data_IF_911166954185
#
_entry.id   IF_911166954185
#
_cell.length_a   1.000
_cell.length_b   1.000
_cell.length_c   1.000
_cell.angle_alpha   90.00
_cell.angle_beta   90.00
_cell.angle_gamma   90.00
#
_symmetry.space_group_name_H-M   'P 1'
#
loop_
_entity.id
_entity.type
_entity.pdbx_description
1 polymer ?
#
# COMPACT_ATOMS: atom_id res chain seq x y z
N UNK A 1 40.59 22.88 -0.92
CA UNK A 1 38.91 22.37 -1.53
C UNK A 1 38.92 20.97 -1.95
N UNK A 2 37.85 20.68 -0.87
CA UNK A 2 37.06 19.26 -0.86
C UNK A 2 36.57 19.49 -2.03
N UNK A 3 36.64 18.65 -3.28
CA UNK A 3 35.81 18.17 -4.13
C UNK A 3 34.78 17.59 -4.15
N UNK A 4 33.95 17.75 -4.20
CA UNK A 4 31.90 17.24 -3.69
C UNK A 4 32.63 16.11 -4.91
N UNK A 5 32.58 15.14 -4.75
CA UNK A 5 31.81 14.17 -5.70
C UNK A 5 30.30 13.96 -5.43
N UNK A 6 30.11 14.75 -6.71
CA UNK A 6 29.02 15.57 -7.85
C UNK A 6 28.12 13.64 -7.97
N UNK A 7 27.24 13.14 -7.23
CA UNK A 7 26.75 12.14 -7.41
C UNK A 7 26.09 12.06 -8.72
N UNK A 8 26.13 10.69 -9.45
CA UNK A 8 25.84 10.77 -11.01
C UNK A 8 23.92 10.91 -10.79
N UNK A 9 23.34 12.14 -11.12
CA UNK A 9 22.22 12.07 -11.10
C UNK A 9 21.42 11.15 -12.36
N UNK A 10 20.50 10.09 -11.30
CA UNK A 10 20.17 8.88 -11.74
C UNK A 10 19.05 9.50 -12.75
N UNK A 11 18.71 8.71 -13.87
CA UNK A 11 17.76 8.79 -15.06
C UNK A 11 16.78 7.69 -14.22
N UNK A 12 15.48 7.99 -14.38
CA UNK A 12 14.27 6.98 -14.11
C UNK A 12 13.43 7.63 -15.23
N UNK A 13 12.87 6.22 -16.07
CA UNK A 13 11.43 6.12 -16.57
C UNK A 13 10.10 6.46 -15.75
N UNK A 14 9.79 6.99 -16.59
CA UNK A 14 7.98 6.91 -15.91
C UNK A 14 7.11 5.95 -16.67
N UNK A 15 6.58 5.19 -15.69
CA UNK A 15 5.95 4.04 -16.80
C UNK A 15 4.38 4.15 -16.35
N UNK A 16 4.11 4.82 -16.20
CA UNK A 16 2.54 5.58 -15.55
C UNK A 16 1.81 5.00 -14.47
N UNK A 17 0.59 4.32 -14.35
CA UNK A 17 -0.18 4.27 -13.96
C UNK A 17 -0.81 2.63 -13.67
N UNK A 18 -0.30 1.90 -12.99
CA UNK A 18 -0.46 0.44 -13.01
C UNK A 18 -1.57 0.09 -11.21
N UNK A 19 -2.49 -1.18 -11.38
CA UNK A 19 -3.34 -1.40 -10.54
C UNK A 19 -2.73 -2.65 -9.68
N UNK A 20 -2.25 -2.92 -8.01
CA UNK A 20 -1.80 -4.24 -7.75
C UNK A 20 -3.00 -5.15 -8.09
N UNK A 21 -1.96 -6.49 -8.39
CA UNK A 21 -2.95 -8.15 -8.12
C UNK A 21 -2.69 -8.44 -9.51
N UNK A 22 -3.52 -9.59 -9.90
CA UNK A 22 -3.80 -10.08 -10.80
C UNK A 22 -4.96 -9.61 -11.59
N UNK A 23 -4.42 -10.12 -12.95
CA UNK A 23 -5.07 -9.61 -14.28
C UNK A 23 -7.02 -9.82 -13.96
N UNK A 24 -7.36 -10.85 -13.76
CA UNK A 24 -8.63 -11.75 -13.48
C UNK A 24 -9.27 -10.95 -11.90
N UNK A 25 -8.72 -10.27 -11.47
CA UNK A 25 -9.26 -9.48 -10.07
C UNK A 25 -9.44 -8.09 -10.25
N UNK A 26 -9.23 -7.46 -11.04
CA UNK A 26 -8.82 -6.05 -11.51
C UNK A 26 -10.50 -5.08 -11.25
N UNK A 27 -11.12 -5.98 -12.02
CA UNK A 27 -12.20 -5.24 -12.06
C UNK A 27 -13.13 -4.95 -10.65
N UNK A 28 -13.17 -5.95 -9.84
CA UNK A 28 -13.59 -6.25 -8.75
C UNK A 28 -12.94 -5.27 -7.89
N UNK A 29 -11.44 -5.11 -7.59
CA UNK A 29 -10.95 -4.48 -6.73
C UNK A 29 -10.86 -2.88 -7.06
N UNK A 30 -10.62 -2.75 -8.56
CA UNK A 30 -10.52 -1.62 -8.93
C UNK A 30 -12.35 -1.10 -9.58
N UNK A 31 -13.26 -0.84 -9.57
CA UNK A 31 -14.21 -1.00 -10.41
C UNK A 31 -14.41 0.42 -11.08
N UNK A 32 -14.16 1.38 -9.96
CA UNK A 32 -14.65 3.06 -10.62
C UNK A 32 -13.03 3.31 -11.23
N UNK A 33 -12.22 3.33 -10.36
CA UNK A 33 -10.89 3.61 -11.14
C UNK A 33 -10.93 3.11 -12.27
N UNK A 34 -11.57 1.93 -13.22
CA UNK A 34 -11.21 1.28 -14.05
C UNK A 34 -12.13 2.13 -15.51
N UNK A 35 -12.89 2.16 -14.52
CA UNK A 35 -14.20 3.25 -15.35
C UNK A 35 -13.67 4.46 -15.66
N UNK A 36 -13.23 4.90 -14.66
CA UNK A 36 -12.54 6.40 -14.81
C UNK A 36 -11.47 6.70 -16.14
N UNK A 37 -10.11 5.82 -16.04
CA UNK A 37 -9.27 5.41 -16.35
C UNK A 37 -10.07 5.18 -18.09
N UNK A 38 -11.69 4.21 -18.71
CA UNK A 38 -12.29 4.42 -19.65
C UNK A 38 -12.70 5.99 -20.08
N UNK A 39 -13.03 6.26 -19.38
CA UNK A 39 -13.56 7.85 -19.45
C UNK A 39 -12.61 8.50 -20.04
N UNK A 40 -11.40 8.95 -18.85
CA UNK A 40 -10.09 9.23 -19.47
C UNK A 40 -9.61 9.06 -21.13
N UNK A 41 -9.81 7.79 -21.45
CA UNK A 41 -9.59 7.05 -23.08
C UNK A 41 -10.49 7.74 -24.14
N UNK A 42 -11.87 7.65 -23.29
CA UNK A 42 -12.56 8.52 -24.41
C UNK A 42 -12.75 9.71 -25.30
N UNK A 43 -11.81 10.57 -23.75
CA UNK A 43 -11.89 11.70 -23.82
C UNK A 43 -10.44 12.19 -24.43
N UNK A 44 -9.40 11.10 -25.01
CA UNK A 44 -8.51 11.64 -25.62
C UNK A 44 -7.40 11.36 -24.82
N UNK A 45 -7.41 11.29 -23.48
CA UNK A 45 -6.17 11.23 -22.24
C UNK A 45 -6.36 10.04 -21.38
N UNK A 46 -5.71 9.88 -20.77
CA UNK A 46 -5.41 8.49 -19.72
C UNK A 46 -4.75 8.93 -18.24
N UNK A 47 -4.53 7.81 -17.88
CA UNK A 47 -3.97 7.44 -16.61
C UNK A 47 -2.59 8.09 -16.38
N UNK A 48 -2.15 7.67 -17.34
CA UNK A 48 -0.65 7.97 -17.76
C UNK A 48 0.03 9.79 -17.70
N UNK A 49 -1.30 10.52 -18.69
CA UNK A 49 -0.97 11.33 -19.33
C UNK A 49 -1.27 12.41 -18.24
N UNK A 50 -2.13 12.12 -17.46
CA UNK A 50 -2.83 13.19 -16.66
C UNK A 50 -1.74 13.34 -15.44
N UNK A 51 -1.32 11.57 -15.29
CA UNK A 51 -0.29 11.77 -13.78
C UNK A 51 1.01 12.50 -14.46
N UNK A 52 1.50 12.26 -15.39
CA UNK A 52 2.33 12.96 -15.98
C UNK A 52 2.36 14.73 -15.92
N UNK A 53 1.04 15.10 -16.04
CA UNK A 53 0.88 16.62 -16.48
C UNK A 53 1.27 17.62 -15.04
N UNK A 54 1.02 16.21 -13.74
CA UNK A 54 1.43 16.75 -12.18
C UNK A 54 2.68 16.74 -12.14
N UNK A 55 3.77 15.54 -12.38
CA UNK A 55 4.77 15.43 -12.54
C UNK A 55 5.48 16.66 -13.19
N UNK A 56 5.08 16.82 -14.20
CA UNK A 56 6.03 17.62 -15.06
C UNK A 56 5.72 19.45 -14.29
N UNK A 57 4.97 19.67 -13.83
CA UNK A 57 4.69 21.19 -12.96
C UNK A 57 5.80 20.67 -11.80
N UNK A 58 5.98 19.39 -10.86
CA UNK A 58 6.48 19.48 -9.79
C UNK A 58 7.69 18.31 -10.14
N UNK A 59 8.41 18.47 -10.89
CA UNK A 59 9.40 17.86 -11.22
C UNK A 59 10.50 17.16 -9.79
N UNK A 60 10.93 16.09 -10.26
CA UNK A 60 12.01 15.39 -9.57
C UNK A 60 12.78 16.04 -8.99
N UNK A 61 13.70 16.53 -8.05
CA UNK A 61 14.82 17.24 -7.50
C UNK A 61 15.98 16.31 -7.72
N UNK A 62 16.07 14.95 -7.57
CA UNK A 62 17.16 14.11 -7.04
C UNK A 62 17.27 12.92 -7.91
N UNK A 63 16.53 13.47 -9.35
CA UNK A 63 17.08 12.07 -10.37
C UNK A 63 16.13 12.98 -11.78
N UNK A 64 16.64 12.23 -12.57
CA UNK A 64 16.25 13.48 -13.82
C UNK A 64 14.72 11.94 -14.44
N UNK A 65 13.66 12.23 -14.86
CA UNK A 65 12.77 11.90 -15.37
C UNK A 65 12.65 11.44 -16.86
N UNK A 66 12.78 10.61 -17.39
CA UNK A 66 12.52 10.52 -18.82
C UNK A 66 10.94 9.82 -19.24
N UNK A 67 10.50 9.93 -20.10
CA UNK A 67 9.03 9.18 -20.42
C UNK A 67 9.63 8.39 -21.93
N UNK A 68 10.64 8.75 -22.21
CA UNK A 68 11.62 7.28 -23.06
C UNK A 68 11.05 5.87 -22.54
N UNK A 69 10.96 4.81 -23.45
CA UNK A 69 10.43 3.81 -23.55
C UNK A 69 11.76 2.96 -22.71
N UNK A 70 11.70 2.17 -21.39
CA UNK A 70 12.54 1.37 -20.43
C UNK A 70 13.64 0.69 -21.25
N UNK A 71 13.49 0.37 -22.18
CA UNK A 71 14.13 -0.24 -23.48
C UNK A 71 15.29 0.53 -24.09
N UNK A 72 15.49 2.00 -23.81
CA UNK A 72 16.02 2.97 -24.46
C UNK A 72 17.06 2.93 -23.22
N UNK A 73 16.93 2.47 -21.94
CA UNK A 73 17.81 2.30 -20.77
C UNK A 73 18.81 1.15 -20.69
N UNK A 74 19.17 0.28 -21.53
CA UNK A 74 19.89 -0.62 -22.22
C UNK A 74 20.99 -0.39 -21.27
N UNK A 75 21.79 0.61 -21.81
CA UNK A 75 23.38 1.07 -21.98
C UNK A 75 23.97 1.39 -20.48
N UNK A 76 22.67 1.79 -19.15
CA UNK A 76 23.06 1.97 -17.88
C UNK A 76 23.11 0.98 -17.33
N UNK A 77 23.99 0.33 -16.22
CA UNK A 77 23.67 -0.90 -15.07
C UNK A 77 22.69 -1.11 -14.32
N UNK A 78 21.79 0.16 -13.98
CA UNK A 78 20.23 0.16 -14.19
C UNK A 78 19.38 0.54 -14.89
N UNK A 79 18.33 -0.11 -14.81
CA UNK A 79 17.20 0.65 -15.96
C UNK A 79 16.20 0.89 -14.31
N UNK A 80 16.30 2.26 -13.94
CA UNK A 80 15.18 2.68 -12.64
C UNK A 80 13.86 3.02 -13.38
N UNK A 81 12.67 2.31 -13.25
CA UNK A 81 11.47 2.76 -13.70
C UNK A 81 10.60 3.41 -12.06
N UNK A 82 9.57 4.40 -12.43
CA UNK A 82 9.14 4.99 -11.45
C UNK A 82 7.36 4.93 -11.88
N UNK A 83 6.48 4.50 -11.27
CA UNK A 83 5.00 4.12 -11.49
C UNK A 83 4.22 4.80 -10.28
N UNK A 84 2.97 5.27 -10.61
CA UNK A 84 2.20 5.29 -9.66
C UNK A 84 1.67 3.90 -9.34
N UNK A 85 1.28 3.15 -8.35
CA UNK A 85 0.77 1.89 -8.23
C UNK A 85 -0.50 2.04 -7.38
N UNK A 86 -1.56 1.66 -8.05
CA UNK A 86 -3.15 1.49 -6.63
C UNK A 86 -2.74 0.46 -6.21
N UNK A 87 -2.94 0.37 -4.91
CA UNK A 87 -3.56 -1.08 -4.26
C UNK A 87 -4.61 -0.90 -3.80
N UNK A 88 -5.60 -0.03 -3.32
CA UNK A 88 -7.25 -0.13 -2.80
C UNK A 88 -7.45 0.54 -3.54
N UNK A 89 -8.71 0.53 -3.82
CA UNK A 89 -10.05 1.34 -4.00
C UNK A 89 -11.20 0.71 -2.93
N UNK A 90 -11.36 1.49 -2.02
CA UNK A 90 -12.71 1.34 -1.36
C UNK A 90 -13.77 2.48 -1.22
N UNK A 91 -15.20 1.89 -1.72
CA UNK A 91 -15.86 2.54 -1.99
C UNK A 91 -17.15 1.70 -0.92
N UNK A 92 -17.56 2.86 0.40
CA UNK A 92 -18.72 2.61 1.65
C UNK A 92 -19.60 3.52 1.24
N UNK A 93 -20.88 2.62 0.95
CA UNK A 93 -22.26 3.31 1.46
C UNK A 93 -22.41 2.97 2.66
N UNK A 94 -22.88 4.48 4.00
CA UNK A 94 -23.44 4.34 5.60
C UNK A 94 -24.93 5.14 5.39
N UNK A 95 -25.65 4.49 5.90
CA UNK A 95 -27.10 4.71 5.58
C UNK A 95 -27.45 5.53 6.82
N UNK A 96 -27.65 6.93 7.37
CA UNK A 96 -28.53 7.54 8.18
C UNK A 96 -29.51 8.14 7.96
N UNK A 97 -30.47 7.53 8.25
CA UNK A 97 -32.45 7.39 8.30
C UNK A 97 -32.68 7.98 6.57
N UNK A 98 -32.54 8.90 6.04
CA UNK A 98 -32.71 9.60 4.70
C UNK A 98 -31.25 9.95 4.10
N UNK A 99 -30.20 10.10 5.25
CA UNK A 99 -29.33 10.26 4.41
C UNK A 99 -28.22 9.27 3.81
N UNK A 100 -27.45 9.12 3.07
CA UNK A 100 -26.47 8.24 2.59
C UNK A 100 -24.86 8.84 2.05
N UNK A 101 -24.29 8.34 3.17
CA UNK A 101 -22.58 8.92 3.59
C UNK A 101 -21.86 7.87 2.19
N UNK A 102 -21.55 8.36 1.50
CA UNK A 102 -20.59 8.10 0.58
C UNK A 102 -19.27 8.44 0.85
N UNK A 103 -18.47 7.70 1.38
CA UNK A 103 -16.94 7.20 1.26
C UNK A 103 -16.18 6.62 0.54
N UNK A 104 -15.37 7.58 0.12
CA UNK A 104 -14.15 6.86 -1.07
C UNK A 104 -12.76 7.10 -0.50
N UNK A 105 -12.31 5.97 -1.01
CA UNK A 105 -10.39 5.94 -0.39
C UNK A 105 -9.79 5.21 -1.36
N UNK A 106 -8.86 5.93 -1.80
CA UNK A 106 -7.98 5.84 -2.80
C UNK A 106 -6.40 5.41 -2.17
N UNK A 107 -5.84 4.09 -1.98
CA UNK A 107 -4.67 4.09 -1.79
C UNK A 107 -3.54 3.49 -2.94
N UNK A 108 -2.57 3.97 -3.07
CA UNK A 108 -1.39 3.67 -3.88
C UNK A 108 0.00 3.81 -3.48
N UNK A 109 0.64 3.96 -4.49
CA UNK A 109 2.38 4.58 -4.05
C UNK A 109 3.24 4.83 -5.16
N UNK A 110 4.07 5.94 -5.28
CA UNK A 110 5.15 6.45 -6.23
C UNK A 110 6.19 4.80 -5.76
N UNK A 111 5.85 3.92 -7.00
CA UNK A 111 6.98 3.03 -6.93
C UNK A 111 8.25 3.04 -7.46
N UNK A 112 9.43 2.96 -7.04
CA UNK A 112 10.45 3.11 -8.17
C UNK A 112 11.35 1.31 -7.80
N UNK A 113 11.48 1.09 -8.98
CA UNK A 113 12.05 -0.63 -9.13
C UNK A 113 13.13 -0.47 -10.29
N UNK A 114 14.37 -1.45 -9.99
CA UNK A 114 14.89 -1.52 -10.98
C UNK A 114 14.37 -2.67 -12.23
N UNK A 115 14.61 -2.62 -13.48
CA UNK A 115 13.77 -3.26 -14.55
C UNK A 115 14.94 -4.57 -14.39
N UNK A 116 16.18 -4.36 -14.66
CA UNK A 116 17.27 -5.06 -14.62
C UNK A 116 16.61 -6.36 -13.99
N UNK A 117 16.90 -6.30 -12.31
CA UNK A 117 16.83 -7.06 -11.19
C UNK A 117 15.37 -6.89 -10.53
N UNK A 118 14.48 -6.63 -11.29
CA UNK A 118 13.12 -6.78 -10.91
C UNK A 118 12.83 -6.10 -9.03
N UNK A 119 13.22 -5.53 -8.95
CA UNK A 119 13.51 -5.15 -7.57
C UNK A 119 12.84 -3.70 -7.18
N UNK A 120 11.88 -3.78 -6.04
CA UNK A 120 11.36 -2.40 -6.18
C UNK A 120 12.75 -1.81 -5.06
N UNK A 121 12.80 -0.11 -5.31
CA UNK A 121 14.51 -0.03 -5.01
C UNK A 121 13.51 1.14 -3.49
N UNK A 122 12.24 1.76 -3.95
CA UNK A 122 11.59 2.78 -3.03
C UNK A 122 10.32 2.60 -3.31
N UNK A 123 9.39 2.58 -2.35
CA UNK A 123 7.90 3.16 -2.25
C UNK A 123 8.00 4.40 -1.55
N UNK A 124 6.57 5.11 -1.66
CA UNK A 124 6.12 5.91 -1.37
C UNK A 124 5.02 6.33 -1.18
N UNK A 125 3.82 5.89 -0.23
CA UNK A 125 2.77 5.86 -0.17
C UNK A 125 2.43 6.59 -0.39
N UNK A 126 0.86 6.77 -0.89
CA UNK A 126 -0.22 8.09 -0.85
C UNK A 126 -1.52 7.47 -0.50
N UNK A 127 -2.39 8.45 -0.08
CA UNK A 127 -3.92 7.79 -0.13
C UNK A 127 -4.32 9.50 -0.03
N UNK A 128 -5.78 9.42 -0.53
CA UNK A 128 -6.57 10.14 -0.33
C UNK A 128 -7.72 9.76 -0.64
N UNK A 129 -8.92 10.54 0.32
CA UNK A 129 -10.30 10.02 0.93
C UNK A 129 -10.80 10.81 0.85
N UNK A 130 -12.41 10.81 0.19
CA UNK A 130 -13.68 11.79 -0.12
C UNK A 130 -14.43 11.24 0.73
N UNK A 131 -15.53 12.19 1.36
CA UNK A 131 -17.03 12.22 1.96
C UNK A 131 -17.94 12.99 1.54
N UNK A 132 -18.62 12.32 1.04
CA UNK A 132 -20.07 12.85 0.33
C UNK A 132 -21.59 12.50 1.03
N UNK A 133 -22.37 13.52 1.14
CA UNK A 133 -23.81 12.95 1.15
C UNK A 133 -24.76 12.87 0.20
N UNK A 134 -25.82 12.22 0.11
CA UNK A 134 -26.66 11.99 -0.47
C UNK A 134 -27.88 12.17 0.25
N UNK A 135 -29.28 12.48 -0.46
CA UNK A 135 -30.81 12.31 0.22
C UNK A 135 -31.07 10.87 -0.60
N UNK A 136 -30.36 10.30 -1.36
CA UNK A 136 -30.78 9.22 -2.13
C UNK A 136 -29.62 8.15 -2.50
N UNK A 137 -30.05 7.09 -2.84
CA UNK A 137 -28.91 6.10 -2.89
C UNK A 137 -27.65 6.06 -4.25
N UNK A 138 -26.06 6.58 -4.09
CA UNK A 138 -25.75 6.98 -4.85
C UNK A 138 -25.45 6.01 -6.00
N UNK A 139 -25.74 7.16 -7.33
CA UNK A 139 -25.61 6.17 -8.67
C UNK A 139 -24.43 5.74 -8.78
N UNK A 140 -23.93 4.81 -9.83
CA UNK A 140 -22.66 4.24 -10.56
C UNK A 140 -21.68 5.42 -10.69
N UNK A 141 -22.36 7.17 -11.47
CA UNK A 141 -22.21 8.24 -12.30
C UNK A 141 -21.72 8.91 -11.40
N UNK A 142 -22.54 9.14 -9.87
CA UNK A 142 -22.20 10.02 -9.03
C UNK A 142 -21.21 9.97 -7.78
N UNK A 143 -21.08 8.27 -8.02
CA UNK A 143 -19.60 7.35 -7.52
C UNK A 143 -18.48 7.73 -8.23
N UNK A 144 -18.68 7.42 -9.37
CA UNK A 144 -17.53 7.78 -10.21
C UNK A 144 -17.37 9.00 -10.37
N UNK A 145 -17.92 10.28 -10.39
CA UNK A 145 -17.49 12.06 -10.38
C UNK A 145 -16.60 11.73 -8.86
N UNK A 146 -16.78 11.41 -8.06
CA UNK A 146 -16.30 11.35 -6.64
C UNK A 146 -14.86 10.42 -6.59
N UNK A 147 -14.78 9.60 -7.30
CA UNK A 147 -13.53 8.67 -7.47
C UNK A 147 -12.55 9.81 -8.23
N UNK A 148 -13.46 10.72 -9.44
CA UNK A 148 -13.00 11.66 -10.26
C UNK A 148 -11.98 12.60 -9.27
N UNK A 149 -13.02 12.94 -8.15
CA UNK A 149 -12.25 14.18 -7.58
C UNK A 149 -11.20 13.95 -6.07
N UNK A 150 -11.55 11.84 -6.14
CA UNK A 150 -9.95 11.67 -5.35
C UNK A 150 -8.80 11.75 -6.34
N UNK A 151 -8.58 11.47 -7.34
CA UNK A 151 -8.26 11.49 -8.00
C UNK A 151 -7.43 12.78 -8.80
N UNK A 152 -7.76 13.70 -9.41
CA UNK A 152 -7.53 15.01 -9.10
C UNK A 152 -7.54 16.14 -7.82
N UNK A 153 -8.19 15.96 -7.25
CA UNK A 153 -8.11 16.62 -5.23
C UNK A 153 -9.31 17.20 -5.72
N UNK A 154 -9.73 17.77 -4.48
CA UNK A 154 -10.87 18.67 -4.27
C UNK A 154 -10.47 19.57 -3.06
N UNK A 155 -10.91 20.75 -2.73
CA UNK A 155 -11.14 21.77 -1.38
C UNK A 155 -9.91 22.29 -1.37
N UNK A 156 -9.20 22.29 -2.57
CA UNK A 156 -7.47 23.36 -2.99
C UNK A 156 -6.51 21.98 -2.02
N UNK A 157 -7.51 20.92 -1.85
CA UNK A 157 -6.38 19.59 -1.26
C UNK A 157 -5.74 18.41 -2.43
N UNK A 158 -4.16 18.10 -2.54
CA UNK A 158 -4.24 17.31 -3.91
C UNK A 158 -4.82 16.16 -3.32
N UNK A 159 -5.06 15.20 -4.62
CA UNK A 159 -5.67 14.02 -5.22
C UNK A 159 -4.53 13.29 -5.15
N UNK A 160 -4.82 12.10 -5.54
CA UNK A 160 -3.69 11.12 -6.02
C UNK A 160 -2.80 12.12 -6.71
N UNK A 161 -3.00 12.80 -8.34
CA UNK A 161 -2.04 12.98 -8.99
C UNK A 161 -1.24 13.73 -8.03
N UNK A 162 -1.33 14.83 -7.89
CA UNK A 162 -0.53 15.92 -6.68
C UNK A 162 -0.32 15.59 -5.80
N UNK A 163 -0.34 14.51 -5.02
CA UNK A 163 0.13 13.57 -4.15
C UNK A 163 1.39 12.47 -4.81
N UNK A 164 1.32 11.82 -5.56
CA UNK A 164 2.05 11.16 -6.31
C UNK A 164 3.43 11.90 -6.80
N UNK A 165 3.22 13.47 -8.06
CA UNK A 165 3.89 14.03 -7.66
C UNK A 165 4.79 14.79 -6.77
N UNK A 166 4.28 15.04 -5.05
CA UNK A 166 4.96 15.46 -4.89
C UNK A 166 5.72 14.68 -3.94
N UNK A 167 5.50 13.26 -3.72
CA UNK A 167 6.40 12.13 -4.00
C UNK A 167 7.68 11.93 -4.70
N UNK A 168 7.26 11.94 -5.69
CA UNK A 168 7.94 11.91 -6.72
C UNK A 168 9.19 13.23 -6.50
N UNK A 169 8.93 14.22 -6.48
CA UNK A 169 9.50 15.82 -6.52
C UNK A 169 10.86 15.34 -5.13
N UNK A 170 10.02 14.74 -4.08
CA UNK A 170 10.72 14.75 -2.75
C UNK A 170 11.58 13.68 -2.33
N UNK A 171 11.58 12.15 -3.61
CA UNK A 171 11.79 11.00 -3.65
C UNK A 171 13.69 10.88 -3.63
N UNK A 172 13.61 10.55 -2.73
CA UNK A 172 15.60 10.26 -2.71
C UNK A 172 15.62 8.27 -3.10
N UNK A 173 16.58 8.23 -4.13
CA UNK A 173 16.95 6.86 -4.29
C UNK A 173 18.35 6.34 -3.39
N UNK A 174 18.61 5.21 -3.23
CA UNK A 174 19.50 4.54 -2.86
C UNK A 174 20.65 4.45 -3.87
N UNK A 175 21.73 4.70 -3.42
CA UNK A 175 22.99 4.20 -4.47
C UNK A 175 22.68 2.95 -4.78
N UNK A 176 22.72 2.05 -3.83
CA UNK A 176 22.90 0.66 -3.90
C UNK A 176 21.76 0.34 -3.06
N UNK A 177 21.77 -1.37 -3.05
CA UNK A 177 20.59 -1.59 -2.71
C UNK A 177 21.44 -3.37 -2.02
N UNK A 178 21.62 -2.85 -1.04
CA UNK A 178 22.62 -3.97 -0.38
C UNK A 178 22.02 -5.15 0.27
N UNK A 179 20.54 -5.34 0.81
CA UNK A 179 19.99 -6.51 1.44
C UNK A 179 18.37 -6.32 1.31
N UNK A 180 17.83 -7.20 0.26
CA UNK A 180 16.50 -7.21 0.37
C UNK A 180 15.75 -8.53 1.18
N UNK A 181 14.23 -7.74 1.52
CA UNK A 181 13.46 -7.87 2.62
C UNK A 181 12.05 -8.15 2.05
N UNK A 182 11.72 -9.43 2.14
CA UNK A 182 9.97 -9.50 1.58
C UNK A 182 9.29 -10.49 3.17
N UNK A 183 8.13 -10.19 2.53
CA UNK A 183 6.92 -10.92 3.31
C UNK A 183 7.02 -12.15 2.57
N UNK A 184 7.26 -13.36 3.22
CA UNK A 184 7.67 -14.65 2.93
C UNK A 184 6.68 -15.06 2.79
N UNK A 185 5.77 -15.26 3.83
CA UNK A 185 4.48 -15.83 4.26
C UNK A 185 4.07 -14.81 5.03
N UNK A 186 2.12 -14.87 4.39
CA UNK A 186 1.23 -14.23 4.86
C UNK A 186 -0.06 -15.71 5.42
N UNK A 187 -0.36 -15.33 6.41
CA UNK A 187 -1.84 -16.47 6.21
C UNK A 187 -3.06 -15.85 7.41
N UNK A 188 -4.09 -16.06 6.85
CA UNK A 188 -5.36 -15.60 7.71
C UNK A 188 -5.62 -17.06 8.32
N UNK A 189 -6.22 -16.48 9.62
CA UNK A 189 -7.29 -17.45 10.44
C UNK A 189 -8.65 -17.38 9.92
N UNK A 190 -9.82 -18.60 10.10
CA UNK A 190 -11.10 -18.56 9.41
C UNK A 190 -11.82 -17.27 10.18
N UNK A 191 -11.37 -17.18 11.12
CA UNK A 191 -12.22 -16.12 11.92
C UNK A 191 -11.77 -14.40 10.79
N UNK A 192 -10.57 -14.34 10.87
CA UNK A 192 -9.97 -13.03 9.88
C UNK A 192 -10.45 -13.02 8.51
N UNK A 193 -10.74 -14.42 7.81
CA UNK A 193 -11.33 -14.62 6.59
C UNK A 193 -12.72 -14.67 6.03
N UNK A 194 -13.08 -14.73 7.49
CA UNK A 194 -14.94 -14.51 7.49
C UNK A 194 -15.26 -12.94 7.60
N UNK A 195 -14.48 -12.06 7.84
CA UNK A 195 -14.73 -10.75 7.95
C UNK A 195 -14.54 -10.00 6.55
N UNK A 196 -12.93 -10.54 5.38
CA UNK A 196 -12.86 -10.09 4.21
C UNK A 196 -14.16 -9.83 3.46
N UNK A 197 -13.84 -8.63 2.19
CA UNK A 197 -15.56 -8.67 1.27
C UNK A 197 -15.03 -10.46 0.61
N UNK A 198 -16.17 -10.15 -0.17
CA UNK A 198 -16.08 -11.90 -1.40
C UNK A 198 -15.31 -11.59 -2.45
N UNK A 199 -14.13 -10.61 -3.29
CA UNK A 199 -13.33 -10.41 -3.91
C UNK A 199 -12.05 -10.57 -3.39
N UNK A 200 -11.96 -11.02 -2.00
CA UNK A 200 -11.11 -11.39 -1.61
C UNK A 200 -10.96 -12.51 -1.24
N UNK A 201 -11.77 -13.35 -0.84
CA UNK A 201 -12.66 -14.49 -0.89
C UNK A 201 -12.36 -15.31 -2.11
N UNK A 202 -13.34 -14.61 -3.01
CA UNK A 202 -13.43 -15.59 -4.21
C UNK A 202 -12.02 -15.91 -5.04
N UNK A 203 -10.67 -15.33 -4.55
CA UNK A 203 -9.77 -15.63 -5.64
C UNK A 203 -8.37 -16.49 -4.69
N UNK A 204 -8.12 -17.37 -5.19
CA UNK A 204 -7.21 -18.57 -4.15
C UNK A 204 -5.81 -17.49 -4.53
N UNK A 205 -5.55 -17.26 -3.22
CA UNK A 205 -4.07 -16.17 -2.61
C UNK A 205 -4.62 -15.05 -2.53
N UNK A 206 -5.36 -14.45 -3.19
CA UNK A 206 -5.75 -12.91 -3.40
C UNK A 206 -6.61 -12.48 -1.58
N UNK A 207 -6.44 -13.10 -0.53
CA UNK A 207 -6.38 -12.50 1.28
C UNK A 207 -5.38 -12.27 1.35
N UNK A 208 -3.79 -13.65 1.32
CA UNK A 208 -2.97 -13.43 1.46
C UNK A 208 -1.66 -12.91 1.16
N UNK A 209 -2.47 -12.11 -0.17
CA UNK A 209 -1.71 -11.67 -1.22
C UNK A 209 -1.87 -9.97 -0.70
N UNK A 210 -3.38 -9.79 -0.57
CA UNK A 210 -3.84 -8.51 0.65
C UNK A 210 -2.86 -8.23 2.11
N UNK A 211 -2.78 -9.34 2.54
CA UNK A 211 -1.77 -9.59 3.85
C UNK A 211 -0.52 -8.93 4.01
N UNK A 212 -0.40 -9.11 3.01
CA UNK A 212 1.07 -9.69 2.47
C UNK A 212 1.91 -7.45 2.46
N UNK A 213 0.68 -7.13 1.50
CA UNK A 213 0.90 -6.24 0.97
C UNK A 213 0.90 -5.09 1.67
N UNK A 214 -0.55 -5.40 2.78
CA UNK A 214 -0.50 -4.39 3.57
C UNK A 214 0.59 -4.47 4.54
N UNK A 215 1.59 -5.19 4.94
CA UNK A 215 2.51 -4.98 5.91
C UNK A 215 3.41 -5.02 5.01
N UNK A 216 3.71 -4.80 3.91
CA UNK A 216 5.04 -4.33 3.01
C UNK A 216 4.81 -3.07 3.09
N UNK A 217 3.92 -2.65 2.36
CA UNK A 217 3.51 -1.17 2.21
C UNK A 217 3.62 -1.02 3.70
N UNK A 218 3.24 -1.06 4.54
CA UNK A 218 3.81 -0.42 6.27
C UNK A 218 5.17 -0.10 6.34
N UNK A 219 6.10 -1.29 6.35
CA UNK A 219 7.68 -1.52 6.68
C UNK A 219 8.36 -0.41 5.68
N UNK A 220 8.29 -0.61 4.02
CA UNK A 220 8.59 -0.49 2.98
C UNK A 220 8.73 1.43 3.39
N UNK A 221 7.93 2.16 3.58
CA UNK A 221 7.58 3.40 3.77
C UNK A 221 8.09 4.03 4.96
N UNK A 222 7.56 2.96 6.16
CA UNK A 222 7.94 4.17 7.43
C UNK A 222 9.64 3.77 7.34
N UNK A 223 9.97 2.40 7.43
CA UNK A 223 11.42 2.30 7.96
C UNK A 223 12.15 2.53 6.60
N UNK A 224 11.84 3.16 5.30
CA UNK A 224 12.47 3.89 4.15
C UNK A 224 13.41 2.39 3.20
N UNK A 225 12.68 0.95 3.32
CA UNK A 225 13.43 -0.19 2.82
C UNK A 225 12.98 -0.33 1.83
N UNK A 226 13.80 -1.23 0.96
CA UNK A 226 13.36 -1.84 -0.45
C UNK A 226 12.75 -2.98 -0.15
N UNK A 227 11.77 -3.63 -0.53
CA UNK A 227 10.62 -5.14 -0.60
C UNK A 227 10.19 -5.30 -1.55
N UNK A 228 11.08 -7.00 -1.87
CA UNK A 228 10.28 -8.14 -2.57
C UNK A 228 8.94 -7.77 -2.61
N UNK A 229 8.26 -8.26 -3.66
CA UNK A 229 7.18 -8.22 -3.67
C UNK A 229 6.65 -9.48 -3.02
N UNK A 230 5.55 -10.02 -2.43
CA UNK A 230 5.32 -11.34 -2.10
C UNK A 230 4.51 -11.99 -3.45
N UNK A 231 5.04 -13.47 -3.33
CA UNK A 231 4.68 -14.45 -4.34
C UNK A 231 3.69 -15.29 -3.61
N UNK A 232 2.33 -15.79 -3.67
CA UNK A 232 1.81 -17.36 -3.57
C UNK A 232 2.41 -18.27 -4.80
N UNK A 233 2.22 -19.16 -4.29
CA UNK A 233 2.46 -20.54 -5.12
C UNK A 233 2.10 -20.80 -6.70
N UNK A 234 0.82 -19.75 -6.91
CA UNK A 234 0.31 -20.21 -7.92
C UNK A 234 0.28 -19.47 -9.07
N UNK A 235 1.64 -18.32 -8.67
CA UNK A 235 2.37 -17.63 -9.59
C UNK A 235 2.97 -18.62 -10.23
N UNK A 236 2.62 -19.09 -11.68
CA UNK A 236 3.60 -20.21 -12.26
C UNK A 236 4.89 -18.51 -12.59
N UNK A 237 5.80 -18.89 -12.37
CA UNK A 237 7.21 -18.69 -12.83
C UNK A 237 7.42 -17.41 -12.09
N UNK A 238 7.23 -16.49 -10.42
CA UNK A 238 7.49 -16.27 -10.28
C UNK A 238 7.32 -14.40 -10.71
N UNK A 239 5.98 -13.86 -11.02
CA UNK A 239 5.75 -12.71 -12.30
C UNK A 239 4.70 -11.56 -11.20
N UNK A 240 5.64 -10.77 -11.36
CA UNK A 240 4.15 -9.33 -11.07
C UNK A 240 4.09 -9.04 -12.44
N UNK A 241 2.81 -9.48 -13.34
CA UNK A 241 2.46 -8.63 -14.41
C UNK A 241 2.03 -6.88 -14.24
N UNK A 242 3.07 -6.12 -14.61
CA UNK A 242 2.88 -4.63 -14.64
C UNK A 242 2.67 -4.56 -16.04
N UNK A 243 1.53 -4.13 -16.12
CA UNK A 243 1.08 -3.07 -17.50
C UNK A 243 1.71 -2.31 -17.64
N UNK A 244 3.17 -2.17 -17.95
CA UNK A 244 3.67 -1.06 -18.34
C UNK A 244 3.73 -0.45 -20.00
N UNK A 245 3.30 0.78 -20.13
CA UNK A 245 3.50 1.20 -21.40
C UNK A 245 2.58 0.46 -22.32
N UNK A 246 1.62 0.71 -22.95
CA UNK A 246 1.09 -0.17 -24.22
C UNK A 246 0.23 -1.20 -24.44
N UNK A 247 0.58 -2.31 -23.32
CA UNK A 247 -0.57 -3.30 -22.68
C UNK A 247 0.70 -4.57 -22.90
N UNK A 248 2.15 -4.43 -23.23
CA UNK A 248 3.01 -5.06 -22.82
C UNK A 248 3.07 -5.70 -21.14
N UNK A 249 3.22 -7.44 -21.25
CA UNK A 249 2.97 -7.97 -19.66
C UNK A 249 4.28 -8.41 -19.99
N UNK A 250 4.89 -7.65 -18.43
CA UNK A 250 6.33 -8.32 -18.20
C UNK A 250 6.05 -9.86 -17.22
N UNK A 251 7.15 -10.65 -17.23
CA UNK A 251 7.13 -11.36 -16.50
C UNK A 251 8.26 -11.23 -15.49
N UNK A 252 8.28 -10.79 -14.37
CA UNK A 252 8.95 -10.21 -13.18
C UNK A 252 9.53 -11.47 -12.21
N UNK A 253 10.98 -12.33 -12.59
CA UNK A 253 11.35 -12.85 -11.66
C UNK A 253 11.98 -12.28 -10.44
N UNK A 254 11.82 -12.88 -9.38
CA UNK A 254 12.08 -12.15 -8.19
C UNK A 254 13.59 -12.53 -7.05
N UNK A 255 14.23 -11.82 -6.88
CA UNK A 255 15.59 -12.19 -5.67
C UNK A 255 14.86 -13.12 -4.79
N UNK A 256 15.61 -13.43 -4.30
CA UNK A 256 15.71 -14.21 -2.68
C UNK A 256 15.90 -13.16 -1.77
N UNK A 257 15.38 -13.05 -0.73
CA UNK A 257 15.56 -12.30 0.31
C UNK A 257 16.58 -12.43 0.76
N UNK A 258 16.88 -11.69 1.37
CA UNK A 258 18.18 -11.89 2.71
C UNK A 258 17.27 -12.22 4.00
N UNK A 259 16.14 -11.45 4.33
CA UNK A 259 15.45 -11.43 5.59
C UNK A 259 13.73 -11.74 5.30
N UNK A 260 13.49 -12.57 5.51
CA UNK A 260 12.05 -12.65 6.08
C UNK A 260 11.15 -12.10 6.73
N UNK A 261 10.24 -11.98 6.18
CA UNK A 261 9.04 -11.38 7.17
C UNK A 261 7.66 -12.67 6.92
N UNK A 262 7.61 -13.45 8.26
CA UNK A 262 5.83 -14.00 8.20
C UNK A 262 5.12 -13.36 9.15
N UNK A 263 3.62 -13.35 8.34
CA UNK A 263 2.91 -13.00 9.39
C UNK A 263 1.53 -14.10 9.61
N UNK A 264 0.76 -13.72 10.53
CA UNK A 264 -0.48 -14.77 10.84
C UNK A 264 -1.35 -13.91 11.28
N UNK A 265 -2.61 -13.60 10.74
CA UNK A 265 -3.40 -12.99 11.51
C UNK A 265 -4.70 -13.81 11.74
N UNK A 266 -4.29 -13.61 13.31
CA UNK A 266 -5.10 -14.95 14.15
C UNK A 266 -6.38 -14.58 14.61
N UNK A 267 -7.04 -13.68 14.48
CA UNK A 267 -7.97 -13.30 15.07
C UNK A 267 -8.68 -11.79 15.08
N UNK A 268 -10.03 -11.53 14.79
CA UNK A 268 -10.42 -10.14 15.24
C UNK A 268 -11.91 -10.50 16.23
N UNK A 269 -12.25 -8.89 16.53
CA UNK A 269 -12.95 -9.09 17.24
C UNK A 269 -14.04 -7.81 16.85
N UNK A 270 -15.00 -7.76 17.39
CA UNK A 270 -15.73 -6.61 17.52
C UNK A 270 -16.66 -6.22 19.14
N UNK A 271 -15.82 -5.66 19.93
CA UNK A 271 -16.37 -5.02 21.36
C UNK A 271 -17.36 -3.89 20.83
N UNK A 272 -18.00 -3.80 21.62
CA UNK A 272 -19.02 -2.70 22.43
C UNK A 272 -18.52 -2.06 23.57
N UNK A 273 -17.99 -1.13 23.28
CA UNK A 273 -17.08 -0.17 24.11
C UNK A 273 -17.99 0.96 25.00
N UNK A 274 -18.98 1.77 24.30
CA UNK A 274 -19.93 2.54 24.64
C UNK A 274 -21.17 2.45 24.16
N UNK A 275 -22.22 3.04 25.07
CA UNK A 275 -23.23 3.12 24.45
C UNK A 275 -23.90 4.66 24.63
N UNK A 276 -24.64 5.83 24.12
CA UNK A 276 -25.40 6.25 24.84
C UNK A 276 -26.62 6.36 23.73
N UNK A 277 -27.68 7.60 23.90
CA UNK A 277 -28.53 7.77 23.29
C UNK A 277 -28.67 8.22 21.58
N UNK A 278 -26.92 8.42 21.81
CA UNK A 278 -26.86 9.47 20.21
C UNK A 278 -26.36 8.01 19.45
N UNK A 279 -25.63 6.65 19.96
CA UNK A 279 -25.22 5.69 19.15
C UNK A 279 -24.55 4.82 20.14
N UNK A 280 -23.72 3.97 19.38
CA UNK A 280 -23.05 3.19 20.05
C UNK A 280 -21.50 3.01 19.21
N UNK A 281 -20.35 2.48 20.12
CA UNK A 281 -19.14 2.39 19.78
C UNK A 281 -18.42 1.52 20.18
N UNK A 282 -18.16 0.84 19.38
CA UNK A 282 -17.45 -0.35 18.69
C UNK A 282 -15.90 -0.13 18.71
N UNK A 283 -15.20 -1.12 19.65
CA UNK A 283 -13.66 -1.50 19.02
C UNK A 283 -13.48 -2.60 18.46
N UNK A 284 -12.81 -2.22 17.43
CA UNK A 284 -12.59 -3.44 15.83
C UNK A 284 -11.17 -3.85 16.28
N UNK A 285 -10.86 -4.90 16.95
CA UNK A 285 -9.93 -5.53 17.56
C UNK A 285 -8.95 -6.70 16.63
N UNK A 286 -7.81 -6.44 16.22
CA UNK A 286 -6.80 -7.10 15.02
C UNK A 286 -6.08 -8.00 15.40
N UNK A 287 -5.75 -9.28 15.70
CA UNK A 287 -4.57 -10.09 16.29
C UNK A 287 -3.96 -10.73 15.26
N UNK A 288 -2.56 -10.32 15.17
CA UNK A 288 -1.39 -11.16 14.52
C UNK A 288 -0.22 -11.42 15.22
N UNK A 289 0.67 -12.39 14.52
CA UNK A 289 2.21 -13.04 14.84
C UNK A 289 2.90 -12.59 13.81
N UNK A 290 3.82 -11.75 14.26
CA UNK A 290 4.88 -11.57 13.56
C UNK A 290 6.20 -12.10 13.87
N UNK A 291 6.82 -12.80 12.55
CA UNK A 291 8.42 -13.38 12.60
C UNK A 291 9.19 -12.54 11.47
N UNK A 292 10.66 -11.88 12.17
CA UNK A 292 11.25 -11.49 11.39
C UNK A 292 12.41 -12.21 11.68
N UNK A 293 13.56 -12.74 10.35
CA UNK A 293 14.19 -13.43 10.31
C UNK A 293 15.09 -13.65 9.40
N UNK A 294 16.47 -13.89 9.43
CA UNK A 294 17.54 -14.71 8.36
C UNK A 294 17.52 -15.82 8.19
N UNK A 295 17.21 -16.32 6.54
CA UNK A 295 16.59 -17.52 6.71
C UNK A 295 17.90 -18.77 6.52
N UNK A 296 18.75 -17.95 6.48
CA UNK A 296 20.21 -19.05 6.30
C UNK A 296 20.49 -19.58 7.48
N UNK A 297 21.17 -18.75 8.65
CA UNK A 297 21.59 -18.99 9.85
C UNK A 297 20.17 -18.74 10.95
N UNK A 298 18.81 -18.64 10.48
CA UNK A 298 18.22 -18.52 11.59
C UNK A 298 18.00 -17.99 12.29
N UNK A 299 18.43 -16.61 12.42
CA UNK A 299 18.41 -15.82 13.54
C UNK A 299 17.41 -14.92 13.31
N UNK A 300 16.69 -15.00 14.37
CA UNK A 300 15.43 -14.03 14.76
C UNK A 300 15.54 -12.69 15.40
N UNK A 301 14.98 -11.91 14.46
CA UNK A 301 15.12 -10.49 14.68
C UNK A 301 13.81 -9.86 15.65
N UNK A 302 12.86 -9.95 15.03
CA UNK A 302 11.47 -9.74 15.88
C UNK A 302 10.68 -11.48 15.94
N UNK A 303 10.17 -11.31 16.88
CA UNK A 303 9.11 -12.38 16.89
C UNK A 303 8.08 -12.28 18.16
N UNK A 304 7.24 -11.39 17.71
CA UNK A 304 6.03 -11.59 18.72
C UNK A 304 4.40 -11.53 18.10
N UNK A 305 3.29 -11.84 18.96
CA UNK A 305 1.79 -11.52 19.00
C UNK A 305 1.70 -9.85 19.09
N UNK A 306 1.05 -9.15 18.01
CA UNK A 306 0.75 -7.69 18.10
C UNK A 306 -1.33 -7.78 18.27
N UNK A 307 -1.34 -6.98 19.11
CA UNK A 307 -3.19 -6.64 18.94
C UNK A 307 -2.88 -5.16 18.55
N UNK A 308 -4.40 -5.12 17.80
CA UNK A 308 -4.46 -3.64 17.67
C UNK A 308 -6.42 -3.07 17.81
N UNK A 309 -6.82 -1.98 18.25
CA UNK A 309 -7.93 -2.06 18.07
C UNK A 309 -7.80 -0.59 17.85
N UNK A 310 -8.94 -0.32 16.75
CA UNK A 310 -10.07 1.13 15.96
C UNK A 310 -10.99 1.12 16.79
N UNK A 311 -11.58 2.95 17.21
CA UNK A 311 -12.55 2.52 17.36
C UNK A 311 -13.65 3.19 16.77
N UNK A 312 -15.01 2.92 16.14
CA UNK A 312 -15.83 3.17 14.94
C UNK A 312 -17.08 3.67 16.07
N UNK A 313 -17.57 5.02 15.70
CA UNK A 313 -19.01 5.32 16.84
C UNK A 313 -20.08 4.96 15.82
N UNK A 314 -21.15 4.28 15.95
CA UNK A 314 -22.61 3.71 15.19
C UNK A 314 -22.98 4.79 15.72
N UNK A 315 -23.56 5.84 14.89
CA UNK A 315 -24.82 6.73 15.69
C UNK A 315 -26.24 5.74 15.81
N UNK A 316 -27.30 5.95 16.56
CA UNK A 316 -28.56 5.28 16.22
C UNK A 316 -29.03 5.58 15.51
N UNK A 317 -29.18 6.11 14.41
CA UNK A 317 -29.27 6.09 13.25
C UNK A 317 -28.92 5.12 11.71
N UNK A 318 -28.36 5.02 12.30
CA UNK A 318 -27.28 3.79 11.27
C UNK A 318 -27.78 2.71 11.45
N UNK A 319 -28.70 2.61 10.37
CA UNK A 319 -29.07 1.21 10.00
C UNK A 319 -28.37 0.03 9.56
N UNK A 320 -27.28 0.24 8.34
CA UNK A 320 -26.04 -0.87 7.90
C UNK A 320 -24.81 0.21 8.72
N UNK A 321 -24.03 -0.66 8.48
CA UNK A 321 -22.42 -0.70 9.15
C UNK A 321 -22.10 -1.71 8.48
N UNK A 322 -21.23 -0.82 7.01
CA UNK A 322 -20.01 -1.55 7.24
C UNK A 322 -18.72 -2.16 7.61
N UNK A 323 -18.38 -3.38 8.34
CA UNK A 323 -17.97 -3.54 9.43
C UNK A 323 -16.46 -3.46 8.45
N UNK A 324 -16.19 -4.20 7.57
CA UNK A 324 -14.55 -4.23 7.03
C UNK A 324 -13.57 -3.01 7.10
N UNK A 325 -14.37 -1.73 6.74
CA UNK A 325 -13.31 -0.80 6.75
C UNK A 325 -12.52 -0.37 7.98
N UNK A 326 -13.07 -0.95 8.85
CA UNK A 326 -12.63 -0.95 10.79
C UNK A 326 -11.83 -1.52 10.84
N UNK A 327 -12.25 -2.95 10.17
CA UNK A 327 -11.18 -3.96 10.64
C UNK A 327 -9.96 -3.92 9.95
N UNK A 328 -9.98 -3.44 8.77
CA UNK A 328 -8.78 -3.05 7.40
C UNK A 328 -7.91 -1.85 8.42
N UNK A 329 -9.03 -0.62 8.96
CA UNK A 329 -7.79 0.27 9.84
C UNK A 329 -7.28 -0.04 10.90
N UNK A 330 -7.56 -1.24 11.43
CA UNK A 330 -7.13 -1.97 12.68
C UNK A 330 -6.01 -2.90 12.20
N UNK A 331 -6.18 -3.76 11.72
CA UNK A 331 -4.78 -4.55 10.86
C UNK A 331 -3.81 -3.31 10.01
N UNK A 332 -4.14 -2.73 9.14
CA UNK A 332 -3.06 -1.76 9.30
C UNK A 332 -2.57 -0.45 9.83
N UNK A 333 -3.35 -0.38 10.77
CA UNK A 333 -2.61 0.37 12.10
C UNK A 333 -2.11 0.11 12.62
N UNK A 334 -2.17 -1.42 13.20
CA UNK A 334 -0.98 -2.47 13.98
C UNK A 334 0.13 -2.28 13.04
N UNK A 335 0.52 -2.69 11.68
CA UNK A 335 1.81 -2.63 10.86
C UNK A 335 2.60 -1.54 10.78
N UNK A 336 1.47 -0.26 10.70
CA UNK A 336 1.83 1.40 10.35
C UNK A 336 2.88 1.57 11.81
N UNK A 337 1.87 1.30 13.11
CA UNK A 337 2.44 1.36 14.41
C UNK A 337 3.84 0.55 14.56
N UNK A 338 3.88 -0.60 14.65
CA UNK A 338 5.11 -1.51 14.34
C UNK A 338 5.79 -0.67 13.68
N UNK A 339 5.69 -0.19 12.42
CA UNK A 339 6.70 -0.12 10.90
C UNK A 339 7.44 1.70 11.26
N UNK A 340 6.46 2.21 12.23
CA UNK A 340 7.50 3.87 12.94
C UNK A 340 8.67 2.91 14.21
N UNK A 341 7.83 2.20 15.21
CA UNK A 341 8.77 1.55 16.00
C UNK A 341 10.24 0.92 15.10
N UNK A 342 9.76 0.35 14.30
CA UNK A 342 11.32 -0.65 13.41
C UNK A 342 11.97 1.11 13.00
N UNK A 343 11.35 2.05 12.59
CA UNK A 343 12.01 3.22 11.91
C UNK A 343 12.53 4.05 13.06
N UNK A 344 12.37 3.66 14.44
CA UNK A 344 13.22 4.37 15.41
C UNK A 344 12.47 5.74 15.98
N UNK A 345 11.03 5.71 15.75
CA UNK A 345 10.25 6.58 16.30
C UNK A 345 10.30 6.07 17.87
N UNK A 346 9.66 7.04 18.72
CA UNK A 346 9.25 6.49 20.16
C UNK A 346 7.74 6.00 19.80
N UNK A 347 7.17 5.34 20.42
CA UNK A 347 6.02 4.48 20.12
C UNK A 347 5.38 3.55 21.76
N UNK A 348 5.07 4.15 22.71
CA UNK A 348 4.11 3.81 23.66
C UNK A 348 3.67 2.48 23.65
N UNK A 349 3.14 2.62 22.16
CA UNK A 349 1.75 1.30 21.92
C UNK A 349 2.27 -0.13 22.15
N UNK A 350 3.61 -0.09 21.92
CA UNK A 350 4.71 -1.36 21.42
C UNK A 350 4.15 -2.19 22.45
N UNK A 351 4.57 -1.44 23.70
CA UNK A 351 5.16 -2.03 24.74
C UNK A 351 3.31 -2.67 25.48
N UNK A 352 2.06 -2.36 25.36
CA UNK A 352 1.33 -2.42 25.79
C UNK A 352 0.61 -3.77 24.33
N UNK A 353 1.06 -3.44 23.30
CA UNK A 353 0.27 -4.39 22.37
C UNK A 353 1.37 -5.41 22.00
N UNK A 354 2.32 -5.61 22.06
CA UNK A 354 2.99 -6.72 21.97
C UNK A 354 3.06 -7.71 23.01
N UNK A 355 3.42 -9.17 22.85
CA UNK A 355 3.63 -9.83 24.05
C UNK A 355 4.57 -10.65 24.18
N UNK A 356 5.95 -10.17 23.26
CA UNK A 356 6.77 -10.66 23.90
C UNK A 356 7.61 -9.81 25.15
N UNK A 357 8.20 -10.23 26.01
CA UNK A 357 8.27 -9.01 27.23
C UNK A 357 9.79 -8.58 26.97
N UNK A 358 10.33 -9.09 25.64
CA UNK A 358 11.70 -8.60 25.38
C UNK A 358 11.74 -7.74 24.27
N UNK A 359 10.52 -6.97 23.80
CA UNK A 359 9.74 -6.33 22.52
C UNK A 359 11.00 -5.15 22.47
N UNK A 360 11.41 -4.01 23.16
CA UNK A 360 11.88 -2.81 23.06
C UNK A 360 13.60 -3.72 22.51
N UNK A 361 14.45 -4.61 22.88
CA UNK A 361 15.35 -5.24 22.68
C UNK A 361 14.72 -5.62 21.63
N UNK A 362 13.84 -6.60 20.46
CA UNK A 362 13.99 -6.72 19.78
C UNK A 362 14.08 -5.70 18.33
N UNK A 363 13.02 -4.85 18.92
CA UNK A 363 12.65 -3.41 17.94
C UNK A 363 14.11 -3.16 17.68
N UNK A 364 14.98 -2.96 18.42
CA UNK A 364 16.28 -2.13 18.64
C UNK A 364 17.51 -3.27 17.18
N UNK A 365 17.41 -4.35 17.62
CA UNK A 365 17.85 -5.68 16.59
C UNK A 365 17.21 -5.29 15.66
N UNK A 366 15.71 -5.16 15.08
CA UNK A 366 15.11 -4.83 14.10
C UNK A 366 15.36 -3.80 13.00
N UNK A 367 15.74 -2.33 14.20
CA UNK A 367 16.43 -1.37 13.42
C UNK A 367 17.54 -1.56 12.69
N UNK A 368 18.86 -2.06 13.53
CA UNK A 368 20.52 -1.86 12.96
C UNK A 368 20.25 -3.08 11.70
N UNK A 369 19.20 -4.00 11.77
CA UNK A 369 18.61 -4.80 10.39
C UNK A 369 18.27 -3.60 9.17
N UNK A 370 17.35 -3.15 9.39
CA UNK A 370 16.81 -2.27 8.30
C UNK A 370 17.52 -1.25 7.80
N UNK A 371 18.48 -1.00 8.99
CA UNK A 371 19.37 -0.18 8.55
C UNK A 371 20.63 -0.70 7.44
N UNK A 372 20.52 -1.94 7.21
CA UNK A 372 21.54 -2.56 6.37
C UNK A 372 20.90 -3.04 5.09
N UNK A 373 19.59 -2.38 5.12
CA UNK A 373 18.72 -2.48 3.81
C UNK A 373 18.36 -1.04 3.19
N UNK A 374 18.45 0.03 3.89
CA UNK A 374 18.58 1.00 3.23
C UNK A 374 19.61 1.25 2.38
#
# INVERSE_FOLDING_TARGET
>A
MVQSSIGQTKDVAFAGVAFAGEAAGLAQRFPYSLQYDKQLKAAKSSLFKRTYEYVAVNKPKNFNLSIQPVGDLKGSDQALVASLVMSSETVSVEHFGNIRKLFILLRGQALFFDFKSMNVVRAYPISFGYVDNFQHDPSPQEILERVRLVYEGSDNKPGIYGRYASAMAGATLPEQVSRYVQVSRASLSAEMAAVLPDYLKSTPGAKETWAADLVSEAISTRVGVPMVPYTKGYAVGNVMSMQVMDGEVFNLTLPKPDYEIEVDFKNVKKIKFSQSAGGTSYVYGTYADIRIHEPVSGAVYLQTSLKNGETKVVPASQTYVDDFPAYYDSANGMFVKLSEAIAGKSNPWIKTAASASDIDSQIEKTIKLMNLCK
#
